data_IF_760838588168
#
_entry.id   IF_760838588168
#
_cell.length_a   1.000
_cell.length_b   1.000
_cell.length_c   1.000
_cell.angle_alpha   90.00
_cell.angle_beta   90.00
_cell.angle_gamma   90.00
#
_symmetry.space_group_name_H-M   'P 1'
#
loop_
_entity.id
_entity.type
_entity.pdbx_description
1 polymer ?
#
# COMPACT_ATOMS: atom_id res chain seq x y z
N UNK A 1 4.50 -14.04 -9.92
CA UNK A 1 3.47 -13.67 -9.17
C UNK A 1 2.60 -14.18 -7.66
N UNK A 2 2.28 -15.63 -8.41
CA UNK A 2 2.24 -16.68 -7.74
C UNK A 2 2.56 -16.86 -6.00
N UNK A 3 3.89 -16.84 -6.27
CA UNK A 3 4.80 -17.33 -4.94
C UNK A 3 4.82 -16.06 -4.51
N UNK A 4 4.72 -14.96 -4.53
CA UNK A 4 4.82 -13.85 -3.87
C UNK A 4 3.26 -13.49 -3.34
N UNK A 5 2.33 -13.56 -3.89
CA UNK A 5 1.33 -13.46 -3.28
C UNK A 5 0.98 -14.34 -1.78
N UNK A 6 1.47 -15.73 -2.17
CA UNK A 6 2.11 -16.84 -0.73
C UNK A 6 2.74 -16.50 0.16
N UNK A 7 4.06 -15.70 -0.06
CA UNK A 7 4.56 -14.93 0.55
C UNK A 7 3.90 -14.07 1.41
N UNK A 8 2.95 -13.22 1.01
CA UNK A 8 2.26 -12.28 1.50
C UNK A 8 0.81 -12.46 1.96
N UNK A 9 0.87 -14.46 2.27
CA UNK A 9 -0.78 -14.87 2.45
C UNK A 9 -2.10 -13.72 1.71
N UNK A 10 -1.74 -13.92 0.62
CA UNK A 10 -2.76 -13.68 0.13
C UNK A 10 -4.02 -14.82 -0.39
N UNK A 11 -5.23 -14.54 0.07
CA UNK A 11 -6.61 -15.45 -0.38
C UNK A 11 -6.06 -16.12 -1.76
N UNK A 12 -7.20 -17.31 -1.89
CA UNK A 12 -6.63 -18.23 -3.51
C UNK A 12 -7.29 -17.06 -4.77
N UNK A 13 -8.18 -16.05 -4.03
CA UNK A 13 -8.44 -14.99 -4.76
C UNK A 13 -7.64 -13.90 -5.62
N UNK A 14 -6.60 -14.04 -4.51
CA UNK A 14 -5.70 -13.07 -4.50
C UNK A 14 -5.02 -12.80 -6.34
N UNK A 15 -4.87 -11.63 -6.65
CA UNK A 15 -4.31 -11.72 -8.02
C UNK A 15 -2.96 -10.35 -8.35
N UNK A 16 -2.45 -10.47 -9.40
CA UNK A 16 -1.23 -9.60 -9.53
C UNK A 16 -0.72 -9.24 -10.76
N UNK A 17 0.89 -8.87 -10.82
CA UNK A 17 1.05 -8.45 -12.14
C UNK A 17 2.49 -7.73 -11.53
N UNK A 18 3.67 -8.55 -12.65
CA UNK A 18 5.01 -8.08 -12.28
C UNK A 18 4.89 -6.78 -13.11
N UNK A 19 5.51 -5.66 -12.68
CA UNK A 19 6.11 -4.52 -13.35
C UNK A 19 7.50 -4.00 -13.25
N UNK A 20 8.10 -2.50 -13.84
CA UNK A 20 9.43 -2.78 -13.80
C UNK A 20 9.95 -1.84 -12.87
N UNK A 21 9.71 -1.97 -11.62
CA UNK A 21 9.68 -1.49 -10.28
C UNK A 21 8.80 -1.48 -9.37
N UNK A 22 8.86 -0.88 -8.41
CA UNK A 22 8.21 -0.15 -7.26
C UNK A 22 7.59 0.68 -7.53
N UNK A 23 8.37 1.88 -8.16
CA UNK A 23 7.44 2.95 -9.02
C UNK A 23 6.19 2.68 -9.66
N UNK A 24 6.32 1.49 -10.27
CA UNK A 24 5.43 1.12 -11.34
C UNK A 24 3.91 0.32 -10.51
N UNK A 25 4.52 -0.23 -9.60
CA UNK A 25 3.70 -1.18 -8.87
C UNK A 25 2.81 0.09 -7.77
N UNK A 26 3.46 1.05 -7.13
CA UNK A 26 3.00 2.27 -6.70
C UNK A 26 1.49 2.93 -7.69
N UNK A 27 2.55 2.91 -9.11
CA UNK A 27 1.53 3.82 -10.01
C UNK A 27 0.10 3.38 -10.03
N UNK A 28 0.26 1.56 -10.64
CA UNK A 28 -0.60 0.93 -10.60
C UNK A 28 -1.41 0.66 -9.30
N UNK A 29 -1.25 -0.01 -8.77
CA UNK A 29 -2.26 0.65 -7.48
C UNK A 29 -3.39 1.80 -6.98
N UNK A 30 -2.21 3.02 -7.26
CA UNK A 30 -3.15 4.28 -7.55
C UNK A 30 -4.13 4.14 -8.72
N UNK A 31 -3.49 3.97 -9.88
CA UNK A 31 -4.08 3.97 -11.23
C UNK A 31 -6.18 3.03 -10.73
N UNK A 32 -5.84 1.86 -10.37
CA UNK A 32 -6.63 0.91 -9.87
C UNK A 32 -7.67 1.54 -8.88
N UNK A 33 -7.28 1.95 -7.85
CA UNK A 33 -8.43 2.59 -6.84
C UNK A 33 -8.82 4.01 -7.24
N UNK A 34 -7.95 4.89 -8.79
CA UNK A 34 -8.73 5.63 -9.15
C UNK A 34 -9.67 5.81 -10.18
N UNK A 35 -9.69 4.36 -10.84
CA UNK A 35 -10.99 3.82 -11.95
C UNK A 35 -11.60 3.82 -10.56
N UNK A 36 -11.64 2.24 -10.27
CA UNK A 36 -12.48 1.96 -9.02
C UNK A 36 -13.55 3.15 -8.39
N UNK A 37 -12.37 4.24 -7.98
CA UNK A 37 -13.66 5.44 -7.33
C UNK A 37 -14.53 6.00 -8.42
N UNK A 38 -14.25 5.68 -9.61
CA UNK A 38 -14.45 6.74 -10.99
C UNK A 38 -16.20 5.81 -10.90
N UNK A 39 -15.57 3.82 -11.05
CA UNK A 39 -16.84 3.60 -11.95
C UNK A 39 -17.34 3.01 -10.78
N UNK A 40 -17.16 2.60 -9.50
CA UNK A 40 -18.42 2.12 -8.48
C UNK A 40 -18.86 3.41 -7.79
N UNK A 41 -18.35 4.43 -7.76
CA UNK A 41 -18.42 5.83 -6.62
C UNK A 41 -18.90 7.41 -7.44
N UNK A 42 -18.69 6.94 -8.55
CA UNK A 42 -18.62 8.33 -9.74
C UNK A 42 -17.09 9.55 -9.30
N UNK A 43 -16.59 9.00 -7.96
CA UNK A 43 -15.64 9.97 -7.88
C UNK A 43 -15.08 10.80 -9.12
N UNK A 44 -15.27 11.96 -9.35
CA UNK A 44 -14.35 12.57 -10.79
C UNK A 44 -13.29 13.42 -10.21
N UNK A 45 -13.09 13.81 -8.86
CA UNK A 45 -11.69 14.58 -8.43
C UNK A 45 -10.98 13.26 -6.90
N UNK A 46 -10.69 12.05 -7.20
CA UNK A 46 -9.62 10.69 -6.70
C UNK A 46 -8.80 11.83 -5.54
N UNK A 47 -8.99 11.22 -4.48
CA UNK A 47 -7.86 11.60 -3.47
C UNK A 47 -6.96 10.18 -3.08
N UNK A 48 -5.99 10.60 -2.16
CA UNK A 48 -5.42 9.53 -1.74
C UNK A 48 -4.93 10.30 -0.29
N UNK A 49 -4.75 9.26 0.85
CA UNK A 49 -4.31 9.65 1.66
C UNK A 49 -3.15 9.23 2.24
N UNK A 50 -1.92 9.54 2.51
CA UNK A 50 -0.46 8.85 2.52
C UNK A 50 -0.11 10.07 3.53
N UNK A 51 0.86 8.81 4.38
CA UNK A 51 2.03 9.41 5.42
C UNK A 51 2.89 10.46 4.62
N UNK A 52 3.45 11.40 5.26
CA UNK A 52 4.79 12.28 4.78
C UNK A 52 5.88 11.36 4.79
N UNK A 53 6.07 10.20 5.20
CA UNK A 53 7.11 9.07 4.77
C UNK A 53 6.75 8.54 3.78
N UNK A 54 6.11 8.30 2.89
CA UNK A 54 5.69 7.40 1.96
C UNK A 54 6.05 7.91 0.95
N UNK A 55 6.54 6.93 -0.05
CA UNK A 55 7.79 7.31 -1.54
C UNK A 55 7.02 8.27 -2.18
N UNK A 56 7.82 9.10 -2.41
CA UNK A 56 7.78 9.87 -3.77
C UNK A 56 7.00 9.51 -4.62
N UNK A 57 6.49 8.15 -5.27
CA UNK A 57 5.89 7.68 -6.73
C UNK A 57 4.74 8.01 -6.37
N UNK A 58 3.78 8.15 -5.02
CA UNK A 58 2.45 8.14 -4.92
C UNK A 58 2.19 10.29 -5.39
N UNK A 59 3.12 10.86 -5.12
CA UNK A 59 2.95 12.40 -6.21
C UNK A 59 3.10 12.08 -7.59
N UNK A 60 4.09 11.37 -7.71
CA UNK A 60 3.96 11.16 -9.01
C UNK A 60 2.96 10.78 -9.62
N UNK A 61 1.49 9.52 -9.48
CA UNK A 61 0.50 8.77 -9.28
C UNK A 61 -0.42 10.68 -8.99
N UNK A 62 -0.45 10.93 -8.33
CA UNK A 62 -1.12 12.02 -8.25
C UNK A 62 -0.92 13.05 -9.53
N UNK A 63 0.27 13.40 -9.64
CA UNK A 63 0.31 14.15 -11.24
C UNK A 63 -0.05 13.27 -12.31
N UNK A 64 0.37 11.92 -12.53
CA UNK A 64 0.38 11.38 -13.72
C UNK A 64 -1.31 11.50 -14.13
N UNK A 65 -2.44 10.85 -12.48
CA UNK A 65 -3.39 10.67 -12.86
C UNK A 65 -4.56 11.27 -12.29
N UNK A 66 -4.28 12.45 -12.37
CA UNK A 66 -5.09 13.39 -11.81
C UNK A 66 -5.90 13.32 -10.39
N UNK A 67 -4.73 12.62 -9.47
CA UNK A 67 -5.21 12.51 -7.93
C UNK A 67 -4.74 13.41 -6.56
N UNK A 68 -5.44 13.90 -6.18
CA UNK A 68 -5.39 14.56 -4.96
C UNK A 68 -4.51 13.57 -3.70
N UNK A 69 -2.99 14.38 -3.66
CA UNK A 69 -2.33 13.67 -2.33
C UNK A 69 -2.37 14.22 -1.54
N UNK A 70 -3.21 13.80 -0.45
CA UNK A 70 -3.38 14.63 0.85
C UNK A 70 -2.37 13.60 1.82
N UNK A 71 -1.06 14.72 2.31
CA UNK A 71 0.29 14.12 3.30
C UNK A 71 -0.60 14.46 4.52
N UNK A 72 -0.47 13.43 5.64
CA UNK A 72 -0.52 13.35 6.71
C UNK A 72 1.04 13.06 7.29
N UNK A 73 1.44 14.19 8.55
CA UNK A 73 2.44 14.31 9.08
C UNK A 73 2.65 12.78 10.09
N UNK A 74 3.90 12.22 9.94
CA UNK A 74 4.09 11.16 11.11
C UNK A 74 4.16 11.73 12.54
N UNK A 75 3.91 10.84 13.43
CA UNK A 75 4.54 11.00 14.84
C UNK A 75 5.73 11.27 14.85
N UNK A 76 6.31 12.20 15.92
CA UNK A 76 7.61 12.74 16.02
C UNK A 76 8.98 11.75 16.91
N UNK A 77 8.01 10.79 17.42
CA UNK A 77 8.93 9.80 18.30
C UNK A 77 8.47 8.49 17.64
N UNK A 78 7.61 8.30 17.31
CA UNK A 78 7.13 6.49 16.58
C UNK A 78 7.31 6.82 15.08
N UNK A 79 7.57 7.41 14.57
CA UNK A 79 7.81 7.47 13.23
C UNK A 79 6.84 7.28 12.13
N UNK A 80 5.64 6.52 12.67
CA UNK A 80 4.48 6.05 12.40
C UNK A 80 3.58 7.16 11.86
N UNK A 81 2.63 6.71 11.18
CA UNK A 81 1.37 7.78 10.84
C UNK A 81 0.29 7.56 11.86
N UNK A 82 -0.18 9.23 12.17
CA UNK A 82 -0.86 9.55 13.08
C UNK A 82 -2.68 9.06 12.70
N UNK A 83 -3.08 7.63 13.00
CA UNK A 83 -4.52 7.48 12.52
C UNK A 83 -5.48 8.59 12.91
N UNK A 84 -5.35 8.91 13.55
CA UNK A 84 -6.59 10.39 13.88
C UNK A 84 -6.34 11.36 12.51
N UNK A 85 -4.97 11.61 12.14
CA UNK A 85 -4.93 12.53 11.26
C UNK A 85 -5.31 12.15 10.17
N UNK A 86 -4.95 10.72 9.57
CA UNK A 86 -5.27 10.11 8.40
C UNK A 86 -7.43 10.26 8.11
N UNK A 87 -7.81 10.13 9.87
CA UNK A 87 -9.07 9.69 9.47
C UNK A 87 -9.80 11.28 9.16
N UNK A 88 -8.86 11.99 9.48
CA UNK A 88 -9.70 13.59 9.48
C UNK A 88 -9.74 14.16 8.44
N UNK A 89 -7.97 13.28 7.50
CA UNK A 89 -8.01 13.59 6.23
C UNK A 89 -8.61 13.09 4.97
N UNK A 90 -9.34 11.84 5.23
CA UNK A 90 -10.25 11.27 4.67
C UNK A 90 -11.34 12.31 4.27
N UNK A 91 -12.14 12.12 3.12
CA UNK A 91 -13.47 13.06 2.31
C UNK A 91 -14.10 11.70 1.25
N UNK A 92 -15.56 12.70 1.27
CA UNK A 92 -15.76 12.15 0.56
C UNK A 92 -15.43 11.39 -1.18
N UNK A 93 -14.16 12.24 -1.50
CA UNK A 93 -13.43 12.01 -2.75
C UNK A 93 -12.18 11.19 -2.62
N UNK A 94 -12.01 10.46 -1.12
CA UNK A 94 -10.83 9.74 -1.15
C UNK A 94 -11.31 8.33 -1.39
N UNK A 95 -10.52 7.75 -2.12
CA UNK A 95 -10.21 6.32 -2.92
C UNK A 95 -9.40 4.97 -2.15
N UNK A 96 -8.33 5.90 -1.65
CA UNK A 96 -7.20 5.27 -0.66
C UNK A 96 -6.49 5.49 0.35
N UNK A 97 -6.02 4.69 1.22
CA UNK A 97 -4.99 5.27 2.33
C UNK A 97 -3.89 4.29 1.72
N UNK A 98 -2.91 4.72 2.85
CA UNK A 98 -1.56 4.22 2.65
C UNK A 98 -0.96 4.63 3.52
N UNK A 99 -0.08 3.14 3.69
CA UNK A 99 0.73 2.80 4.93
C UNK A 99 1.89 2.17 4.47
N UNK A 100 3.31 2.30 4.90
CA UNK A 100 4.32 1.44 4.58
C UNK A 100 5.28 -0.01 5.46
N UNK A 101 5.59 -0.83 5.14
CA UNK A 101 5.89 -2.10 5.58
C UNK A 101 7.46 -2.46 4.57
N UNK A 102 8.42 -1.68 5.46
CA UNK A 102 8.50 -0.53 6.37
C UNK A 102 8.68 0.68 5.53
N UNK A 103 8.38 1.91 6.20
CA UNK A 103 8.77 3.39 5.23
C UNK A 103 10.73 3.45 4.89
N UNK A 104 10.89 3.87 3.83
CA UNK A 104 12.62 4.07 3.45
C UNK A 104 12.96 5.18 4.86
N UNK A 105 12.58 6.09 5.04
CA UNK A 105 12.90 7.06 5.70
C UNK A 105 13.63 6.62 7.05
N UNK A 106 12.59 5.81 7.56
CA UNK A 106 13.23 5.22 9.07
C UNK A 106 12.77 4.11 8.89
N UNK A 107 12.86 3.41 8.25
CA UNK A 107 12.97 1.83 8.43
C UNK A 107 11.57 1.40 9.16
N UNK A 108 10.52 2.36 9.71
CA UNK A 108 9.27 1.84 10.32
C UNK A 108 8.32 1.37 9.76
N UNK A 109 7.41 0.46 10.02
CA UNK A 109 6.35 -0.67 9.39
C UNK A 109 5.57 0.43 10.34
N UNK A 110 4.18 1.17 9.06
CA UNK A 110 3.06 2.15 9.99
C UNK A 110 2.20 0.69 10.52
N UNK A 111 1.05 1.86 11.38
CA UNK A 111 0.07 0.55 11.98
C UNK A 111 -0.91 0.61 10.59
N UNK A 112 -0.59 -0.52 9.44
CA UNK A 112 -1.61 -1.42 9.02
C UNK A 112 -2.90 -2.10 9.65
N UNK A 113 -2.60 -2.38 10.81
CA UNK A 113 -4.32 -2.48 11.23
C UNK A 113 -5.14 -1.60 11.31
N UNK A 114 -4.29 -0.29 11.80
CA UNK A 114 -5.18 0.65 12.13
C UNK A 114 -5.97 1.24 11.17
N UNK A 115 -5.22 1.81 10.00
CA UNK A 115 -4.89 1.73 8.29
C UNK A 115 -6.54 1.33 8.00
N UNK A 116 -5.90 -0.32 7.82
CA UNK A 116 -7.02 -0.76 7.06
C UNK A 116 -8.16 -0.72 7.70
N UNK A 117 -8.57 -0.91 8.89
CA UNK A 117 -9.58 -0.75 9.67
C UNK A 117 -10.36 0.92 9.30
N UNK A 118 -10.21 1.91 9.28
CA UNK A 118 -10.06 2.72 8.93
C UNK A 118 -10.58 2.88 7.17
N UNK A 119 -10.21 2.09 6.21
CA UNK A 119 -10.65 2.31 4.97
C UNK A 119 -11.63 1.55 4.91
N UNK A 120 -11.88 -0.03 5.75
CA UNK A 120 -12.88 -0.70 5.88
C UNK A 120 -14.37 0.38 5.67
N UNK A 121 -13.89 1.06 7.66
CA UNK A 121 -15.25 2.06 8.20
C UNK A 121 -15.27 3.10 6.73
N UNK A 122 -14.51 3.51 6.11
CA UNK A 122 -14.97 4.35 5.08
C UNK A 122 -15.07 3.79 3.39
N UNK A 123 -15.33 2.38 3.52
CA UNK A 123 -15.27 1.72 2.12
C UNK A 123 -14.56 1.97 1.45
N UNK A 124 -13.12 2.29 1.40
CA UNK A 124 -12.19 2.54 0.49
C UNK A 124 -10.98 1.74 0.33
N UNK A 125 -9.66 1.55 -0.52
CA UNK A 125 -8.81 1.13 -0.19
C UNK A 125 -7.84 1.40 0.72
N UNK A 126 -6.92 -0.31 0.89
CA UNK A 126 -5.65 0.38 2.05
C UNK A 126 -4.30 -0.52 1.07
N UNK A 127 -3.53 0.17 0.77
CA UNK A 127 -2.31 0.19 -0.07
C UNK A 127 -1.50 -0.33 0.86
N UNK A 128 -0.63 -1.11 1.14
CA UNK A 128 0.92 -1.40 1.71
C UNK A 128 2.29 -0.86 0.74
N UNK A 129 2.85 -0.29 0.66
CA UNK A 129 3.97 -0.30 0.50
C UNK A 129 5.37 -1.04 1.08
N UNK A 130 5.30 -2.36 0.62
CA UNK A 130 6.40 -3.45 0.86
C UNK A 130 7.44 -3.68 0.37
N UNK A 131 7.84 -2.33 -1.03
CA UNK A 131 8.31 -2.31 -1.75
C UNK A 131 10.05 -2.85 -0.83
N UNK A 132 10.45 -1.63 0.20
CA UNK A 132 11.44 -1.96 0.81
C UNK A 132 11.09 -3.06 1.65
N UNK A 133 10.48 -3.66 2.43
CA UNK A 133 9.96 -4.72 3.29
C UNK A 133 10.45 -6.08 2.72
N UNK A 134 9.83 -5.98 1.15
CA UNK A 134 10.21 -6.90 0.11
C UNK A 134 10.18 -9.29 0.52
N UNK A 135 11.76 -9.06 0.38
CA UNK A 135 11.30 -10.46 0.97
C UNK A 135 12.53 -10.92 2.35
N UNK A 136 12.21 -9.64 3.08
CA UNK A 136 12.88 -9.28 4.08
C UNK A 136 11.55 -9.53 5.04
N UNK A 137 10.67 -8.95 5.75
CA UNK A 137 10.00 -8.47 6.33
C UNK A 137 8.74 -9.53 6.40
N UNK A 138 8.36 -10.34 5.53
CA UNK A 138 7.17 -11.61 5.47
C UNK A 138 7.86 -12.53 6.12
N UNK A 139 9.10 -13.06 6.22
CA UNK A 139 9.76 -13.95 7.10
C UNK A 139 10.69 -13.25 8.49
N UNK A 140 10.47 -12.48 9.02
CA UNK A 140 10.68 -12.21 10.62
C UNK A 140 10.34 -12.93 11.71
N UNK A 141 9.02 -13.44 11.15
CA UNK A 141 8.34 -14.54 12.33
C UNK A 141 9.09 -15.48 12.58
N UNK A 142 9.04 -16.36 11.02
CA UNK A 142 9.94 -17.03 11.21
C UNK A 142 11.23 -17.26 11.04
N UNK A 143 12.15 -16.14 11.81
CA UNK A 143 13.05 -16.06 11.68
C UNK A 143 13.09 -15.78 13.72
N UNK A 144 11.47 -15.82 14.05
CA UNK A 144 11.72 -15.76 16.20
C UNK A 144 11.61 -14.27 15.92
N UNK A 145 11.69 -13.56 15.11
CA UNK A 145 11.65 -11.71 15.25
C UNK A 145 10.23 -11.51 15.60
N UNK A 146 9.54 -10.03 16.39
CA UNK A 146 7.76 -9.74 16.60
C UNK A 146 7.78 -9.03 15.28
N UNK A 147 7.21 -9.30 14.42
CA UNK A 147 6.42 -8.27 13.60
C UNK A 147 4.93 -7.97 13.63
N UNK A 148 4.79 -6.72 13.11
CA UNK A 148 3.63 -5.99 13.30
C UNK A 148 2.72 -6.39 12.16
N UNK A 149 1.56 -7.13 11.99
CA UNK A 149 1.08 -7.85 10.92
C UNK A 149 0.60 -6.54 9.91
N UNK A 150 0.45 -6.78 8.54
CA UNK A 150 0.66 -5.99 7.27
C UNK A 150 0.62 -6.04 6.54
N UNK A 151 0.64 -7.47 5.90
CA UNK A 151 -0.17 -8.55 4.77
C UNK A 151 -1.47 -8.64 4.79
N UNK A 152 -2.21 -9.50 3.57
CA UNK A 152 -3.20 -9.49 3.53
C UNK A 152 -3.97 -10.57 4.38
N UNK A 153 -3.34 -10.68 5.47
CA UNK A 153 -3.66 -12.07 6.54
C UNK A 153 -4.93 -10.29 7.90
N UNK A 154 -4.29 -9.06 7.38
CA UNK A 154 -5.41 -8.03 8.18
C UNK A 154 -6.02 -7.36 6.69
N UNK A 155 -7.54 -7.49 7.46
CA UNK A 155 -8.82 -7.48 7.01
C UNK A 155 -8.89 -6.00 6.86
N UNK A 156 -9.56 -5.53 5.37
CA UNK A 156 -9.11 -4.35 5.08
C UNK A 156 -7.51 -4.19 3.88
N UNK A 157 -6.75 -4.47 4.35
CA UNK A 157 -5.53 -4.57 2.73
C UNK A 157 -6.66 -5.10 1.54
N UNK A 158 -6.11 -3.69 0.89
CA UNK A 158 -6.72 -4.44 -0.78
C UNK A 158 -5.74 -4.40 -1.88
N UNK A 159 -4.69 -3.90 -1.58
CA UNK A 159 -3.16 -4.15 -2.42
C UNK A 159 -1.79 -4.14 -1.83
N UNK A 160 -0.95 -4.55 -2.57
CA UNK A 160 0.48 -4.68 -1.66
C UNK A 160 1.19 -4.41 -2.74
N UNK A 161 2.49 -3.40 -2.80
CA UNK A 161 3.45 -3.18 -3.83
C UNK A 161 4.73 -4.23 -3.10
N UNK A 162 5.98 -4.89 -3.72
CA UNK A 162 6.89 -5.69 -3.31
C UNK A 162 7.44 -5.73 -4.49
N UNK A 163 9.38 -5.09 -3.99
CA UNK A 163 10.33 -5.23 -5.02
C UNK A 163 11.17 -6.17 -5.02
N UNK A 164 10.97 -7.28 -5.94
CA UNK A 164 12.00 -8.37 -6.05
C UNK A 164 13.57 -8.00 -6.10
N UNK A 165 13.85 -6.89 -7.08
CA UNK A 165 15.15 -6.49 -6.79
C UNK A 165 15.72 -5.81 -5.82
N UNK A 166 14.97 -5.44 -4.81
CA UNK A 166 15.84 -5.46 -3.34
C UNK A 166 15.90 -6.54 -2.53
N UNK A 167 14.98 -7.24 -1.53
CA UNK A 167 15.59 -7.87 -0.71
C UNK A 167 15.63 -9.41 -1.61
N UNK A 168 14.37 -9.45 -2.51
CA UNK A 168 14.53 -10.65 -3.34
C UNK A 168 15.58 -10.85 -4.26
N UNK A 169 16.61 -9.66 -4.46
CA UNK A 169 18.19 -9.89 -5.06
C UNK A 169 17.98 -10.66 -6.49
N UNK A 170 16.69 -10.16 -6.82
CA UNK A 170 16.37 -10.39 -8.38
C UNK A 170 17.04 -9.21 -9.30
N UNK A 171 17.42 -8.83 -10.58
CA UNK A 171 17.50 -8.06 -11.44
C UNK A 171 17.35 -6.95 -11.08
N UNK A 172 17.46 -5.26 -11.39
CA UNK A 172 16.65 -4.05 -11.61
C UNK A 172 15.85 -4.45 -12.72
N UNK A 173 14.97 -3.81 -12.34
CA UNK A 173 13.41 -3.64 -13.33
C UNK A 173 12.19 -5.00 -12.78
N UNK A 174 12.53 -5.27 -11.31
CA UNK A 174 11.13 -6.35 -11.21
C UNK A 174 10.67 -6.03 -10.08
N UNK A 175 9.66 -5.74 -9.92
CA UNK A 175 8.40 -5.52 -9.01
C UNK A 175 7.53 -6.36 -9.02
N UNK A 176 6.55 -6.68 -7.92
CA UNK A 176 4.91 -6.98 -8.32
C UNK A 176 3.91 -6.58 -7.37
N UNK A 177 3.02 -5.84 -7.89
CA UNK A 177 2.02 -5.36 -7.62
C UNK A 177 0.98 -6.59 -7.02
N UNK A 178 0.28 -6.61 -6.06
CA UNK A 178 -0.26 -7.63 -5.56
C UNK A 178 -2.04 -7.03 -5.06
N UNK A 179 -3.36 -7.67 -5.30
CA UNK A 179 -4.51 -7.67 -4.94
C UNK A 179 -4.75 -8.35 -4.09
N UNK A 180 -6.09 -8.28 -3.06
CA UNK A 180 -7.03 -8.82 -2.30
C UNK A 180 -7.59 -10.10 -3.72
N UNK A 181 -8.24 -9.38 -4.69
CA UNK A 181 -8.76 -10.14 -5.80
C UNK A 181 -9.20 -9.49 -6.83
N UNK A 182 -9.32 -10.08 -7.87
CA UNK A 182 -9.73 -9.43 -9.26
C UNK A 182 -10.53 -8.25 -9.36
N UNK A 183 -11.78 -8.48 -8.15
CA UNK A 183 -12.43 -7.22 -8.42
C UNK A 183 -12.09 -5.91 -8.01
N UNK A 184 -10.40 -5.99 -7.09
CA UNK A 184 -9.86 -4.64 -7.10
C UNK A 184 -8.44 -4.37 -8.28
N UNK A 185 -8.92 -5.23 -9.24
CA UNK A 185 -7.88 -4.54 -10.25
C UNK A 185 -8.55 -3.33 -11.66
#
# INVERSE_FOLDING_TARGET
>A
VEMVLRMYNAPPDGAGTTTSGGTESILMACKTMRDWGRAERGIKHPEIVIPTSAHVAFDKAGHYFGITVRRVPVDRLTRKVRIQSVERAITPNTVMVVGSAPNFPDGIIDDIVALAGLARRHRIGCHVDACLGSFLVPYLERAGYVSEPFDFRVDGVTSISCDTHKYGFAPKGSSVVMYLSLIHI
#
